data_IF_386992221682
#
_entry.id   IF_386992221682
#
_cell.length_a   1.000
_cell.length_b   1.000
_cell.length_c   1.000
_cell.angle_alpha   90.00
_cell.angle_beta   90.00
_cell.angle_gamma   90.00
#
_symmetry.space_group_name_H-M   'P 1'
#
loop_
_entity.id
_entity.type
_entity.pdbx_description
1 polymer ?
#
# COMPACT_ATOMS: atom_id res chain seq x y z
N UNK A 1 -18.25 -9.72 39.14
CA UNK A 1 -18.10 -9.69 37.88
C UNK A 1 -18.44 -8.60 37.22
N UNK A 2 -17.43 -7.78 36.62
CA UNK A 2 -18.25 -6.55 35.85
C UNK A 2 -18.57 -6.79 34.63
N UNK A 3 -19.44 -6.71 34.15
CA UNK A 3 -20.48 -6.89 32.72
C UNK A 3 -19.39 -5.93 31.70
N UNK A 4 -19.11 -6.34 30.54
CA UNK A 4 -17.88 -5.84 29.68
C UNK A 4 -19.13 -5.30 28.99
N UNK A 5 -19.09 -3.72 28.71
CA UNK A 5 -20.26 -3.82 27.84
C UNK A 5 -19.29 -2.34 27.10
N UNK A 6 -19.63 -2.32 25.29
CA UNK A 6 -19.45 -0.69 25.02
C UNK A 6 -19.95 0.42 25.77
N UNK A 7 -19.31 1.39 25.66
CA UNK A 7 -19.84 2.68 26.47
C UNK A 7 -20.36 3.26 24.64
N UNK A 8 -21.37 4.33 25.02
CA UNK A 8 -21.64 5.45 24.06
C UNK A 8 -20.97 5.97 23.58
N UNK A 9 -20.05 6.98 24.27
CA UNK A 9 -18.31 7.47 23.66
C UNK A 9 -17.94 6.64 22.40
N UNK A 10 -17.25 4.92 23.06
CA UNK A 10 -16.63 4.23 22.20
C UNK A 10 -17.49 4.11 20.90
N UNK A 11 -18.69 4.06 21.25
CA UNK A 11 -19.94 3.56 19.71
C UNK A 11 -19.60 4.85 18.69
N UNK A 12 -19.96 5.76 19.60
CA UNK A 12 -19.71 7.41 18.33
C UNK A 12 -18.38 7.54 18.33
N UNK A 13 -17.43 7.40 19.29
CA UNK A 13 -15.83 7.44 18.18
C UNK A 13 -15.88 6.50 17.02
N UNK A 14 -16.13 4.59 16.88
CA UNK A 14 -16.37 4.24 16.00
C UNK A 14 -16.92 4.60 14.85
N UNK A 15 -18.10 5.21 14.84
CA UNK A 15 -19.08 5.51 13.92
C UNK A 15 -18.49 6.94 13.38
N UNK A 16 -17.95 7.22 14.19
CA UNK A 16 -17.40 9.01 13.50
C UNK A 16 -16.04 8.70 12.53
N UNK A 17 -15.45 7.07 13.12
CA UNK A 17 -14.16 6.74 12.45
C UNK A 17 -14.60 6.22 10.73
N UNK A 18 -15.55 5.74 11.18
CA UNK A 18 -16.19 4.79 9.72
C UNK A 18 -16.55 5.79 9.16
N UNK A 19 -17.54 6.91 9.61
CA UNK A 19 -17.68 7.96 8.37
C UNK A 19 -16.68 8.69 8.26
N UNK A 20 -15.25 9.11 8.73
CA UNK A 20 -14.67 9.94 7.77
C UNK A 20 -13.56 9.22 7.28
N UNK A 21 -13.70 8.00 7.03
CA UNK A 21 -13.30 6.78 6.13
C UNK A 21 -14.05 5.93 5.06
N UNK A 22 -15.42 7.18 5.04
CA UNK A 22 -16.29 6.41 3.96
C UNK A 22 -17.08 4.72 4.56
N UNK A 23 -16.16 3.77 5.94
CA UNK A 23 -16.60 3.04 5.80
C UNK A 23 -17.84 2.90 6.36
N UNK A 24 -18.82 0.89 5.99
CA UNK A 24 -19.28 0.56 7.25
C UNK A 24 -19.07 -0.30 7.88
N UNK A 25 -19.77 0.02 9.01
CA UNK A 25 -19.12 -0.60 10.29
C UNK A 25 -20.34 -1.64 11.02
N UNK A 26 -20.20 -3.09 11.51
CA UNK A 26 -21.27 -3.72 11.83
C UNK A 26 -20.53 -3.87 13.73
N UNK A 27 -22.13 -3.76 14.66
CA UNK A 27 -21.78 -3.79 15.88
C UNK A 27 -22.25 -4.74 16.40
N UNK A 28 -21.48 -5.60 16.82
CA UNK A 28 -22.05 -7.44 18.06
C UNK A 28 -22.48 -6.42 19.58
N UNK A 29 -23.11 -6.27 19.56
CA UNK A 29 -23.28 -5.55 21.18
C UNK A 29 -22.88 -6.68 22.21
N UNK A 30 -23.31 -8.18 22.04
CA UNK A 30 -22.87 -8.89 22.45
C UNK A 30 -21.76 -9.82 22.62
N UNK A 31 -21.50 -9.99 21.92
CA UNK A 31 -19.96 -10.69 21.76
C UNK A 31 -18.80 -9.34 21.77
N UNK A 32 -19.36 -8.14 21.32
CA UNK A 32 -18.09 -7.07 21.61
C UNK A 32 -17.09 -6.95 20.51
N UNK A 33 -17.71 -7.06 19.37
CA UNK A 33 -16.84 -7.36 18.05
C UNK A 33 -17.57 -6.26 17.51
N UNK A 34 -16.27 -5.93 16.79
CA UNK A 34 -16.68 -4.54 15.62
C UNK A 34 -16.08 -5.05 14.30
N UNK A 35 -17.10 -5.05 13.47
CA UNK A 35 -16.86 -5.85 11.74
C UNK A 35 -16.52 -4.55 10.89
N UNK A 36 -15.39 -4.48 10.31
CA UNK A 36 -15.20 -2.99 9.58
C UNK A 36 -15.43 -3.61 8.25
N UNK A 37 -16.51 -2.82 7.07
CA UNK A 37 -15.89 -3.18 5.77
C UNK A 37 -15.93 -1.85 5.26
N UNK A 38 -14.46 -1.51 4.72
CA UNK A 38 -14.08 -0.49 3.72
C UNK A 38 -14.73 -0.27 2.59
N UNK A 39 -14.63 1.27 2.47
CA UNK A 39 -14.99 1.38 1.06
C UNK A 39 -13.87 0.90 -0.43
N UNK A 40 -14.71 0.12 -1.03
CA UNK A 40 -13.44 -0.28 -2.17
C UNK A 40 -12.82 1.08 -2.68
N UNK A 41 -13.64 1.86 -3.42
CA UNK A 41 -13.84 2.93 -4.29
C UNK A 41 -12.65 3.95 -3.67
N UNK A 42 -12.30 4.13 -2.46
CA UNK A 42 -11.18 4.89 -2.26
C UNK A 42 -9.57 4.08 -2.36
N UNK A 43 -9.72 2.74 -2.66
CA UNK A 43 -8.53 1.77 -2.65
C UNK A 43 -7.82 2.67 -4.09
N UNK A 44 -8.27 2.84 -5.13
CA UNK A 44 -8.28 2.97 -6.42
C UNK A 44 -6.89 4.34 -6.36
N UNK A 45 -5.78 4.12 -5.58
CA UNK A 45 -4.33 4.66 -5.66
C UNK A 45 -3.81 3.72 -6.77
N UNK A 46 -3.61 4.84 -8.11
CA UNK A 46 -2.96 3.88 -9.25
C UNK A 46 -2.10 3.56 -8.91
N UNK A 47 -1.55 2.21 -8.88
CA UNK A 47 -0.37 1.28 -8.99
C UNK A 47 1.25 2.01 -9.67
N UNK A 48 0.84 2.89 -10.59
CA UNK A 48 1.93 3.63 -11.26
C UNK A 48 2.21 4.93 -10.82
N UNK A 49 1.60 5.50 -9.97
CA UNK A 49 1.45 7.14 -9.64
C UNK A 49 3.24 7.15 -9.06
N UNK A 50 3.96 5.81 -9.24
CA UNK A 50 4.97 5.99 -8.04
C UNK A 50 6.24 5.46 -8.98
N UNK A 51 6.10 5.37 -10.01
CA UNK A 51 7.55 4.65 -11.04
C UNK A 51 8.11 5.87 -11.31
N UNK A 52 9.58 5.67 -10.84
CA UNK A 52 10.69 6.91 -10.91
C UNK A 52 10.80 6.60 -12.33
N UNK A 53 10.70 7.81 -13.06
CA UNK A 53 10.84 7.97 -14.07
C UNK A 53 12.26 7.27 -14.53
N UNK A 54 12.26 6.17 -15.32
CA UNK A 54 13.79 5.36 -15.61
C UNK A 54 14.46 6.29 -16.47
N UNK A 55 15.69 6.94 -16.06
CA UNK A 55 16.71 7.90 -16.53
C UNK A 55 16.83 6.91 -18.20
N UNK A 56 17.34 7.91 -19.01
CA UNK A 56 17.87 7.74 -20.60
C UNK A 56 18.36 6.54 -20.73
N UNK A 57 17.92 5.07 -20.80
CA UNK A 57 18.51 4.16 -21.17
C UNK A 57 19.58 4.42 -22.50
N UNK A 58 21.12 4.71 -22.32
CA UNK A 58 22.03 4.67 -23.44
C UNK A 58 22.64 3.47 -23.29
N UNK A 59 22.11 3.09 -24.17
CA UNK A 59 22.68 1.47 -25.09
C UNK A 59 23.76 1.69 -25.74
N UNK A 60 23.85 2.59 -25.97
CA UNK A 60 25.40 3.03 -26.97
C UNK A 60 26.60 2.71 -26.48
N UNK A 61 26.64 2.55 -25.66
CA UNK A 61 28.44 2.12 -25.22
C UNK A 61 28.97 1.05 -26.14
N UNK A 62 29.01 1.13 -27.26
CA UNK A 62 30.14 1.35 -27.91
C UNK A 62 31.48 0.70 -27.80
N UNK A 63 31.96 0.41 -26.83
CA UNK A 63 33.46 0.72 -26.24
C UNK A 63 33.92 -0.04 -27.52
N UNK A 64 35.15 0.14 -28.93
CA UNK A 64 35.57 -1.02 -28.94
C UNK A 64 36.36 -1.93 -28.79
N UNK A 65 36.20 -3.60 -28.78
CA UNK A 65 36.87 -4.12 -28.32
C UNK A 65 38.38 -4.14 -28.65
N UNK A 66 38.93 -3.57 -27.29
CA UNK A 66 40.40 -3.52 -27.09
C UNK A 66 41.17 -4.51 -28.15
N UNK A 67 41.85 -4.54 -28.81
CA UNK A 67 42.38 -5.26 -29.68
C UNK A 67 43.79 -5.97 -28.98
N UNK A 68 43.56 -7.30 -28.51
CA UNK A 68 44.75 -7.90 -27.84
C UNK A 68 46.07 -8.09 -29.06
N UNK A 69 46.85 -7.48 -27.94
CA UNK A 69 48.40 -7.28 -28.53
C UNK A 69 48.51 -8.65 -29.46
N UNK A 70 49.45 -7.82 -30.71
CA UNK A 70 50.12 -9.16 -31.38
C UNK A 70 50.96 -10.55 -30.78
N UNK A 71 51.51 -10.18 -29.74
CA UNK A 71 52.37 -10.76 -28.92
C UNK A 71 52.16 -12.02 -28.01
N UNK A 72 50.61 -12.15 -27.95
CA UNK A 72 49.82 -13.27 -27.90
C UNK A 72 49.94 -14.69 -29.41
N UNK A 73 50.04 -14.02 -29.85
CA UNK A 73 49.91 -14.77 -31.08
C UNK A 73 51.27 -15.97 -31.22
N UNK A 74 51.40 -17.28 -30.86
CA UNK A 74 52.27 -18.22 -30.91
C UNK A 74 51.68 -19.14 -31.98
#
# INVERSE_FOLDING_TARGET
>A
MTRAAFRQADIERILRAAKAVGAVVQIDLRRLVVTIYPNMDEAKVDPLTGLAPDGPENWDDDRPIRKLPDDFAL
#
